data_IF_692923673638
#
_entry.id   IF_692923673638
#
_cell.length_a   1.000
_cell.length_b   1.000
_cell.length_c   1.000
_cell.angle_alpha   90.00
_cell.angle_beta   90.00
_cell.angle_gamma   90.00
#
_symmetry.space_group_name_H-M   'P 1'
#
loop_
_entity.id
_entity.type
_entity.pdbx_description
1 polymer ?
#
# COMPACT_ATOMS: atom_id res chain seq x y z
N UNK A 1 -44.79 -26.51 -10.96
CA UNK A 1 -42.94 -27.27 -11.31
C UNK A 1 -42.01 -26.62 -11.88
N UNK A 2 -41.54 -26.04 -11.64
CA UNK A 2 -40.83 -24.83 -13.17
C UNK A 2 -39.02 -25.19 -12.58
N UNK A 3 -38.84 -26.13 -13.32
CA UNK A 3 -37.43 -26.52 -13.61
C UNK A 3 -36.54 -25.12 -14.10
N UNK A 4 -35.77 -24.80 -13.41
CA UNK A 4 -34.89 -23.42 -13.74
C UNK A 4 -33.56 -23.90 -13.18
N UNK A 5 -32.99 -25.18 -13.67
CA UNK A 5 -31.47 -25.42 -13.47
C UNK A 5 -30.49 -24.64 -14.34
N UNK A 6 -30.81 -23.27 -14.33
CA UNK A 6 -29.74 -23.01 -15.05
C UNK A 6 -29.88 -21.45 -14.80
N UNK A 7 -28.99 -21.57 -13.68
CA UNK A 7 -28.89 -19.75 -13.16
C UNK A 7 -27.57 -19.61 -12.14
N UNK A 8 -26.68 -21.11 -12.40
CA UNK A 8 -25.22 -21.24 -12.07
C UNK A 8 -24.90 -20.27 -13.74
N UNK A 9 -23.70 -19.62 -13.16
CA UNK A 9 -22.75 -18.69 -13.96
C UNK A 9 -22.80 -17.66 -14.82
N UNK A 10 -23.61 -16.58 -14.14
CA UNK A 10 -23.32 -15.14 -14.29
C UNK A 10 -22.84 -14.40 -13.01
N UNK A 11 -22.04 -15.10 -12.02
CA UNK A 11 -21.37 -13.85 -10.87
C UNK A 11 -20.23 -13.95 -11.08
N UNK A 12 -19.47 -13.77 -12.24
CA UNK A 12 -18.16 -13.34 -12.06
C UNK A 12 -17.62 -12.31 -12.73
N UNK A 13 -17.77 -11.79 -13.68
CA UNK A 13 -18.15 -10.79 -14.55
C UNK A 13 -18.18 -9.22 -14.71
N UNK A 14 -18.75 -8.54 -13.20
CA UNK A 14 -18.60 -7.49 -12.72
C UNK A 14 -17.89 -7.19 -11.36
N UNK A 15 -17.05 -7.14 -11.01
CA UNK A 15 -16.97 -6.34 -10.28
C UNK A 15 -14.85 -5.31 -9.78
N UNK A 16 -14.90 -4.78 -11.08
CA UNK A 16 -14.25 -3.73 -11.28
C UNK A 16 -14.45 -2.79 -11.14
N UNK A 17 -15.23 -2.27 -9.82
CA UNK A 17 -15.45 -1.03 -8.84
C UNK A 17 -14.43 -0.07 -9.62
N UNK A 18 -15.08 1.00 -9.99
CA UNK A 18 -14.33 2.13 -10.61
C UNK A 18 -13.64 2.87 -9.42
N UNK A 19 -11.84 2.89 -9.50
CA UNK A 19 -11.62 3.79 -8.87
C UNK A 19 -11.67 5.08 -9.25
N UNK A 20 -12.29 5.74 -8.31
CA UNK A 20 -12.51 7.34 -9.15
C UNK A 20 -11.55 8.28 -8.14
N UNK A 21 -10.12 8.57 -8.89
CA UNK A 21 -9.56 9.56 -8.83
C UNK A 21 -10.18 11.21 -7.87
N UNK A 22 -9.52 11.47 -6.46
CA UNK A 22 -9.26 12.83 -6.61
C UNK A 22 -8.41 12.92 -5.89
N UNK A 23 -7.56 13.20 -6.30
CA UNK A 23 -5.93 13.43 -4.87
C UNK A 23 -5.99 15.06 -5.04
N UNK A 24 -7.27 15.56 -4.44
CA UNK A 24 -7.50 16.49 -3.98
C UNK A 24 -6.82 17.17 -3.14
N UNK A 25 -5.91 18.20 -3.03
CA UNK A 25 -4.72 19.40 -2.62
C UNK A 25 -4.97 18.90 -1.01
N UNK A 26 -3.01 18.17 -1.03
CA UNK A 26 -2.42 18.79 0.46
C UNK A 26 -1.26 19.86 -0.61
N UNK A 27 -1.91 20.92 -0.58
CA UNK A 27 -1.13 21.82 -0.27
C UNK A 27 -1.85 23.22 0.92
N UNK A 28 -0.92 22.51 2.33
CA UNK A 28 -0.70 23.60 3.30
C UNK A 28 0.57 24.14 3.36
N UNK A 29 0.94 24.74 2.65
CA UNK A 29 2.45 25.61 2.66
C UNK A 29 2.46 26.20 3.87
N UNK A 30 2.86 25.85 4.84
CA UNK A 30 3.49 26.31 6.27
C UNK A 30 4.56 26.53 5.62
N UNK A 31 5.03 27.73 5.91
CA UNK A 31 6.58 28.45 5.93
C UNK A 31 7.23 28.02 7.35
N UNK A 32 7.96 27.07 6.81
CA UNK A 32 9.29 26.69 8.00
C UNK A 32 10.64 27.19 7.20
N UNK A 33 10.68 28.28 8.16
CA UNK A 33 12.26 29.09 7.96
C UNK A 33 13.12 28.31 7.41
N UNK A 34 14.28 28.85 6.70
CA UNK A 34 15.58 28.63 6.38
C UNK A 34 15.96 28.55 7.58
N UNK A 35 16.64 26.77 7.61
CA UNK A 35 17.73 26.39 8.32
C UNK A 35 18.54 24.78 8.24
N UNK A 36 19.42 25.10 7.56
CA UNK A 36 19.83 24.01 6.36
C UNK A 36 20.16 23.05 7.40
N UNK A 37 19.38 22.49 8.54
CA UNK A 37 19.46 21.25 9.00
C UNK A 37 18.97 19.90 8.08
N UNK A 38 19.82 19.02 7.78
CA UNK A 38 19.26 17.79 7.51
C UNK A 38 18.15 17.29 8.24
N UNK A 39 16.59 17.46 7.85
CA UNK A 39 15.57 17.16 8.51
C UNK A 39 16.00 15.42 8.27
N UNK A 40 16.32 14.93 9.17
CA UNK A 40 16.25 13.56 9.35
C UNK A 40 15.04 13.21 9.71
N UNK A 41 13.84 13.25 8.77
CA UNK A 41 12.30 12.91 9.06
C UNK A 41 12.25 11.77 9.31
N UNK A 42 12.32 10.82 10.28
CA UNK A 42 12.47 10.10 10.60
C UNK A 42 10.78 9.16 10.38
N UNK A 43 10.46 8.56 9.89
CA UNK A 43 8.95 8.09 9.28
C UNK A 43 8.17 7.00 10.07
N UNK A 44 7.46 7.24 10.80
CA UNK A 44 6.67 6.40 11.36
C UNK A 44 5.92 5.59 10.91
N UNK A 45 6.18 3.72 10.64
CA UNK A 45 5.28 3.13 9.68
C UNK A 45 4.03 3.59 9.78
N UNK A 46 3.41 3.83 10.54
CA UNK A 46 1.63 3.68 11.12
C UNK A 46 1.21 5.36 10.10
N UNK A 47 1.98 6.39 10.27
CA UNK A 47 1.87 7.23 9.66
C UNK A 47 1.57 7.23 8.00
N UNK A 48 2.86 6.84 7.76
CA UNK A 48 2.74 6.09 6.46
C UNK A 48 1.68 4.93 5.74
N UNK A 49 1.39 4.22 6.47
CA UNK A 49 0.07 3.00 6.12
C UNK A 49 -1.13 3.80 6.43
N UNK A 50 -1.40 4.24 7.38
CA UNK A 50 -2.79 5.25 7.41
C UNK A 50 -3.27 5.47 5.84
N UNK A 51 -2.34 6.42 5.09
CA UNK A 51 -2.43 6.96 4.13
C UNK A 51 -2.78 6.02 2.65
N UNK A 52 -2.28 4.78 2.95
CA UNK A 52 -3.07 3.46 2.12
C UNK A 52 -4.41 3.16 2.51
N UNK A 53 -5.06 2.30 0.97
CA UNK A 53 -6.16 1.86 1.34
C UNK A 53 -5.77 0.30 1.96
N UNK A 54 -5.07 -0.31 2.82
CA UNK A 54 -4.84 -1.43 3.47
C UNK A 54 -3.94 -1.46 4.63
N UNK A 55 -4.26 -0.42 5.32
CA UNK A 55 -3.15 0.26 6.48
C UNK A 55 -2.49 -1.43 7.27
N UNK A 56 -3.18 -2.23 7.73
CA UNK A 56 -2.83 -3.38 8.14
C UNK A 56 -2.09 -3.90 7.86
N UNK A 57 -2.26 -4.12 6.50
CA UNK A 57 -1.17 -5.10 5.93
C UNK A 57 -0.10 -4.36 4.83
N UNK A 58 0.18 -3.03 5.00
CA UNK A 58 1.15 -2.18 5.07
C UNK A 58 2.49 -2.05 6.54
N UNK A 59 1.67 -2.19 7.47
CA UNK A 59 1.98 -2.60 8.84
C UNK A 59 2.76 -3.68 8.90
N UNK A 60 1.69 -4.83 8.52
CA UNK A 60 2.83 -6.17 9.05
C UNK A 60 3.49 -6.86 7.85
N UNK A 61 3.14 -6.41 6.92
CA UNK A 61 4.04 -6.44 5.46
C UNK A 61 6.18 -5.58 5.76
N UNK A 62 5.80 -4.75 6.44
CA UNK A 62 6.70 -3.67 7.15
C UNK A 62 7.86 -3.84 8.14
N UNK A 63 6.73 -4.35 9.38
CA UNK A 63 7.32 -4.24 10.58
C UNK A 63 8.24 -5.13 10.76
N UNK A 64 8.44 -6.39 9.79
CA UNK A 64 9.82 -7.30 9.83
C UNK A 64 10.98 -6.37 8.99
N UNK A 65 10.30 -5.62 8.60
CA UNK A 65 11.68 -5.24 7.63
C UNK A 65 12.07 -3.53 7.99
N UNK A 66 11.45 -2.83 8.32
CA UNK A 66 11.69 -1.06 9.25
C UNK A 66 11.66 -1.52 10.35
N UNK A 67 12.48 -0.32 10.56
CA UNK A 67 12.11 0.13 12.17
C UNK A 67 11.46 1.90 12.35
N UNK A 68 10.58 1.58 12.98
CA UNK A 68 10.11 3.02 13.61
C UNK A 68 11.14 4.33 13.73
N UNK A 69 12.49 4.04 13.40
CA UNK A 69 13.55 5.13 12.80
C UNK A 69 13.86 5.46 11.71
N UNK A 70 13.50 4.35 10.84
CA UNK A 70 14.28 3.92 9.61
C UNK A 70 14.22 5.42 8.89
N UNK A 71 15.26 5.74 7.93
CA UNK A 71 15.51 7.08 7.08
C UNK A 71 14.45 6.36 5.65
N UNK A 72 14.01 7.12 5.65
CA UNK A 72 12.63 7.17 4.31
C UNK A 72 13.20 6.56 2.57
N UNK A 73 14.53 6.54 2.74
CA UNK A 73 15.00 5.78 1.30
C UNK A 73 15.20 4.41 1.98
N UNK A 74 15.09 4.06 2.88
CA UNK A 74 15.02 2.60 3.92
C UNK A 74 14.08 2.17 3.81
N UNK A 75 13.25 3.01 3.81
CA UNK A 75 11.75 2.24 4.03
C UNK A 75 11.34 2.18 2.44
N UNK A 76 11.32 2.76 2.23
CA UNK A 76 11.36 2.25 0.32
C UNK A 76 11.96 1.27 -0.15
N UNK A 77 12.90 1.10 -0.15
CA UNK A 77 13.69 0.11 -0.55
C UNK A 77 13.07 -1.27 -0.08
N UNK A 78 12.63 -1.26 1.44
CA UNK A 78 12.53 -2.52 1.79
C UNK A 78 11.04 -2.63 1.85
N UNK A 79 9.86 -1.44 1.07
CA UNK A 79 8.91 -1.80 0.55
C UNK A 79 8.71 -2.81 -0.86
N UNK A 80 9.69 -2.30 -1.73
CA UNK A 80 9.87 -2.73 -2.82
C UNK A 80 10.31 -4.24 -2.78
N UNK A 81 11.20 -4.61 -1.85
CA UNK A 81 11.79 -5.72 -1.59
C UNK A 81 10.61 -6.97 -1.41
N UNK A 82 9.93 -6.09 -0.54
CA UNK A 82 8.55 -7.22 0.32
C UNK A 82 7.79 -7.47 -0.77
N UNK A 83 7.74 -6.23 -1.86
CA UNK A 83 6.52 -6.41 -2.99
C UNK A 83 6.89 -7.44 -4.26
N UNK A 84 8.64 -6.87 -4.06
CA UNK A 84 9.12 -8.10 -5.43
C UNK A 84 9.27 -10.13 -5.02
N UNK A 85 9.11 -10.08 -3.57
CA UNK A 85 9.23 -11.12 -2.55
C UNK A 85 7.98 -12.15 -2.40
N UNK A 86 7.21 -11.05 -2.75
CA UNK A 86 5.80 -11.48 -3.14
C UNK A 86 5.39 -12.54 -3.87
N UNK A 87 5.88 -11.51 -5.16
CA UNK A 87 6.01 -11.75 -7.06
C UNK A 87 6.33 -12.90 -6.77
N UNK A 88 7.86 -13.33 -6.53
CA UNK A 88 8.42 -14.61 -6.73
C UNK A 88 7.85 -15.54 -5.83
N UNK A 89 7.18 -15.11 -4.91
CA UNK A 89 6.70 -16.42 -3.73
C UNK A 89 5.34 -16.83 -4.70
N UNK A 90 4.76 -15.66 -5.25
CA UNK A 90 3.62 -16.43 -6.35
C UNK A 90 4.44 -17.35 -7.30
N UNK A 91 5.06 -16.97 -8.20
CA UNK A 91 5.98 -17.20 -9.27
C UNK A 91 6.15 -19.04 -9.07
N UNK A 92 7.06 -18.76 -7.90
CA UNK A 92 7.43 -20.77 -7.05
C UNK A 92 6.47 -21.66 -7.08
N UNK A 93 5.21 -20.68 -6.64
CA UNK A 93 4.03 -21.32 -6.24
C UNK A 93 2.93 -22.52 -7.17
N UNK A 94 3.54 -21.78 -8.09
CA UNK A 94 2.94 -22.26 -9.68
C UNK A 94 3.89 -23.37 -10.57
N UNK A 95 5.41 -23.32 -10.13
CA UNK A 95 6.16 -23.52 -11.03
C UNK A 95 6.50 -25.43 -10.56
#
# INVERSE_FOLDING_TARGET
MTNKAATASIIAAVGVVAVIGTIAAVTTSKKASDDGGNMSTSIKLSQLCSSTLYPAKCENSLTPVVNESSNPEEVLRAALQVAMNEVGAAFAKYS
#
